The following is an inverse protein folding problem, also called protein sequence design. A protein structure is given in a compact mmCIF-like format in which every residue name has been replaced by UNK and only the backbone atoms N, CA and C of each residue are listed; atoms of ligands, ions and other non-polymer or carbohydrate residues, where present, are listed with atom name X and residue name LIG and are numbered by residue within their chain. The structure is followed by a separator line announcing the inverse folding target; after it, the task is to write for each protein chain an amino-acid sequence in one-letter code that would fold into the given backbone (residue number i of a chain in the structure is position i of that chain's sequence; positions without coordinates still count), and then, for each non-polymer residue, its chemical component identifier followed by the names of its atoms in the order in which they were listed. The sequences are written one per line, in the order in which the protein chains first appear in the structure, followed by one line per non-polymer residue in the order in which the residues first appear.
data_IF_542778166580
#
_entry.id   IF_542778166580
#
_cell.length_a   1.000
_cell.length_b   1.000
_cell.length_c   1.000
_cell.angle_alpha   90.00
_cell.angle_beta   90.00
_cell.angle_gamma   90.00
#
_symmetry.space_group_name_H-M   'P 1'
#
loop_
_entity.id
_entity.type
_entity.pdbx_description
1 polymer ?
#
# COMPACT_ATOMS: atom_id res chain seq x y z
N UNK A 1 1.63 32.70 20.18
CA UNK A 1 0.53 31.47 19.55
C UNK A 1 0.26 30.51 20.51
N UNK A 2 -1.27 30.29 21.31
CA UNK A 2 -1.63 29.33 21.84
C UNK A 2 -2.13 28.50 20.96
N UNK A 3 -2.29 26.97 21.07
CA UNK A 3 -3.24 26.17 21.00
C UNK A 3 -3.80 25.42 22.36
N UNK A 4 -5.23 25.12 21.93
CA UNK A 4 -5.63 24.73 23.28
C UNK A 4 -6.29 23.48 23.33
N UNK A 5 -6.57 23.03 21.92
CA UNK A 5 -6.72 21.58 21.31
C UNK A 5 -6.15 21.15 20.37
N UNK A 6 -6.46 19.77 19.49
CA UNK A 6 -5.52 19.53 18.51
C UNK A 6 -6.30 20.01 16.84
N UNK A 7 -7.61 20.37 17.24
CA UNK A 7 -8.33 20.81 15.90
C UNK A 7 -7.60 22.10 15.83
N UNK A 8 -7.04 23.12 16.70
CA UNK A 8 -6.93 23.87 16.65
C UNK A 8 -5.36 23.95 15.76
N UNK A 9 -4.29 23.06 16.47
CA UNK A 9 -3.10 22.73 14.96
C UNK A 9 -3.71 22.15 13.70
N UNK A 10 -4.54 21.86 13.65
CA UNK A 10 -5.16 21.32 12.11
C UNK A 10 -6.31 22.35 11.01
N UNK A 11 -7.20 23.16 12.17
CA UNK A 11 -7.08 24.46 11.71
C UNK A 11 -5.46 25.78 10.71
N UNK A 12 -4.99 25.90 11.95
CA UNK A 12 -3.97 26.47 11.78
C UNK A 12 -2.97 25.94 10.35
N UNK A 13 -2.69 24.61 10.37
CA UNK A 13 -1.92 23.92 9.54
C UNK A 13 -2.48 24.18 8.18
N UNK A 14 -3.67 23.70 7.94
CA UNK A 14 -4.70 24.11 7.04
C UNK A 14 -4.49 26.25 6.58
N UNK A 15 -4.36 26.83 7.47
CA UNK A 15 -4.39 28.26 6.77
C UNK A 15 -3.09 28.47 6.40
N UNK A 16 -2.22 27.93 7.04
CA UNK A 16 -0.44 28.72 7.21
C UNK A 16 0.37 27.84 6.23
N UNK A 17 0.12 27.17 5.55
CA UNK A 17 0.76 26.66 4.82
C UNK A 17 1.47 24.94 4.70
N UNK A 18 0.58 24.40 5.66
CA UNK A 18 0.70 22.68 5.93
C UNK A 18 1.54 22.81 6.57
N UNK A 19 2.35 20.88 6.87
CA UNK A 19 2.64 20.41 7.99
C UNK A 19 4.17 21.07 7.62
N UNK A 20 4.73 20.85 6.85
CA UNK A 20 6.14 21.29 6.94
C UNK A 20 6.30 23.10 7.41
N UNK A 21 5.63 23.60 7.29
CA UNK A 21 5.28 24.90 8.11
C UNK A 21 5.05 24.79 9.47
N UNK A 22 4.38 24.11 9.58
CA UNK A 22 4.36 23.25 11.13
C UNK A 22 5.73 23.12 12.14
N UNK A 23 6.21 22.28 10.90
CA UNK A 23 7.24 21.78 11.35
C UNK A 23 8.65 23.11 12.04
N UNK A 24 8.57 24.04 10.83
CA UNK A 24 9.53 24.92 11.08
C UNK A 24 8.86 26.20 11.94
N UNK A 25 7.95 26.29 12.57
CA UNK A 25 7.41 27.07 13.09
C UNK A 25 8.12 26.15 14.59
N UNK A 26 7.60 24.73 14.46
CA UNK A 26 8.25 24.19 16.16
C UNK A 26 9.81 24.70 16.13
N UNK A 27 10.71 24.44 15.22
CA UNK A 27 12.18 24.56 15.25
C UNK A 27 12.78 25.69 15.47
N UNK A 28 11.60 27.01 14.89
CA UNK A 28 12.06 28.03 15.09
C UNK A 28 11.57 28.72 16.21
N UNK A 29 10.93 27.58 17.38
CA UNK A 29 10.49 28.48 18.33
C UNK A 29 9.24 29.28 18.32
N UNK A 30 8.46 29.20 17.08
CA UNK A 30 7.07 30.65 16.92
C UNK A 30 6.38 30.43 17.97
N UNK A 31 5.70 29.44 18.59
CA UNK A 31 5.47 29.31 19.73
C UNK A 31 5.48 29.57 20.76
N UNK A 32 7.02 30.56 21.19
CA UNK A 32 7.46 30.68 22.56
C UNK A 32 7.74 29.01 23.12
N UNK A 33 7.56 29.65 24.81
CA UNK A 33 7.83 28.62 25.86
C UNK A 33 6.57 28.19 26.78
N UNK A 34 5.43 28.20 24.93
CA UNK A 34 4.18 27.81 25.54
C UNK A 34 4.39 26.01 25.40
N UNK A 35 4.66 25.38 26.48
CA UNK A 35 5.26 23.81 26.58
C UNK A 35 3.86 23.19 26.05
N UNK A 36 2.19 23.43 26.38
CA UNK A 36 1.75 22.83 25.93
C UNK A 36 1.28 23.09 24.48
N UNK A 37 0.99 23.86 23.79
CA UNK A 37 1.39 24.19 22.26
C UNK A 37 1.92 23.64 21.53
N UNK A 38 3.81 23.41 22.05
CA UNK A 38 4.27 22.80 21.25
C UNK A 38 4.04 21.27 21.35
N UNK A 39 3.62 21.02 22.57
CA UNK A 39 3.19 19.38 23.05
C UNK A 39 1.76 18.95 22.32
N UNK A 40 0.84 20.22 21.92
CA UNK A 40 -0.31 19.68 20.98
C UNK A 40 0.32 19.60 19.29
N UNK A 41 1.21 20.22 19.46
CA UNK A 41 1.57 20.96 17.84
C UNK A 41 2.33 19.51 17.18
N UNK A 42 3.31 18.57 18.13
CA UNK A 42 3.96 17.71 17.87
C UNK A 42 3.53 16.64 17.86
N UNK A 43 2.06 16.20 18.80
CA UNK A 43 1.04 15.17 18.56
C UNK A 43 0.54 15.37 17.80
N UNK A 44 -0.17 16.63 17.35
CA UNK A 44 -0.68 16.63 15.98
C UNK A 44 0.51 16.24 14.77
N UNK A 45 1.78 16.66 14.77
CA UNK A 45 2.49 16.05 13.78
C UNK A 45 2.87 14.01 13.79
N UNK A 46 2.34 13.47 15.29
CA UNK A 46 2.37 12.31 15.24
C UNK A 46 1.57 11.51 14.43
N UNK A 47 0.35 11.90 14.96
CA UNK A 47 -0.56 11.53 14.39
C UNK A 47 -0.87 11.43 12.81
N UNK A 48 -0.81 12.29 12.13
CA UNK A 48 -0.44 13.02 10.66
C UNK A 48 0.54 11.72 9.91
N UNK A 49 2.07 11.38 10.60
CA UNK A 49 2.73 10.58 10.28
C UNK A 49 1.62 9.19 10.56
N UNK A 50 1.51 9.23 11.23
CA UNK A 50 0.83 7.75 11.43
C UNK A 50 -0.30 7.10 10.11
N UNK A 51 -1.12 8.25 10.10
CA UNK A 51 -2.19 8.73 9.29
C UNK A 51 -1.63 7.59 7.96
N UNK A 52 -0.29 8.63 7.58
CA UNK A 52 0.49 8.01 6.13
C UNK A 52 0.93 7.15 5.93
N UNK A 53 1.26 6.35 6.99
CA UNK A 53 2.17 5.13 7.34
C UNK A 53 0.88 4.23 7.57
N UNK A 54 0.01 4.36 7.91
CA UNK A 54 -1.13 3.36 7.49
C UNK A 54 -1.74 3.44 6.26
N UNK A 55 -1.65 4.43 5.67
CA UNK A 55 -2.36 4.43 3.80
C UNK A 55 -1.59 3.71 3.06
N UNK A 56 -0.20 3.75 3.54
CA UNK A 56 1.16 2.98 2.99
C UNK A 56 1.05 1.64 2.65
N UNK A 57 0.67 1.28 4.43
CA UNK A 57 0.93 0.09 4.52
C UNK A 57 -0.72 -0.65 4.05
N UNK A 58 -1.38 -0.33 3.60
CA UNK A 58 -2.78 -0.30 3.17
C UNK A 58 -2.91 -0.76 2.04
N UNK A 59 -1.82 0.19 0.88
CA UNK A 59 -1.92 0.54 -0.08
C UNK A 59 -0.87 -1.08 -1.23
N UNK A 60 0.31 -1.10 -0.27
CA UNK A 60 1.55 -2.08 -0.39
C UNK A 60 0.55 -3.52 0.02
N UNK A 61 -0.61 -3.67 0.81
CA UNK A 61 -1.23 -4.97 1.32
C UNK A 61 -1.94 -5.20 0.03
N UNK A 62 -3.10 -4.05 -0.26
CA UNK A 62 -3.71 -4.07 -1.99
C UNK A 62 -2.95 -4.81 -3.53
N UNK A 63 -1.62 -3.96 -3.81
CA UNK A 63 -1.05 -4.70 -4.27
C UNK A 63 -0.45 -6.01 -4.08
N UNK A 64 -0.60 -6.41 -3.13
CA UNK A 64 0.13 -7.79 -2.93
C UNK A 64 -1.10 -8.73 -3.14
N UNK A 65 -2.16 -8.55 -2.87
CA UNK A 65 -3.44 -8.99 -3.16
C UNK A 65 -4.17 -9.01 -4.36
N UNK A 66 -3.32 -7.89 -5.40
CA UNK A 66 -3.28 -7.89 -6.98
C UNK A 66 -2.02 -9.29 -7.09
N UNK A 67 -1.38 -9.23 -6.73
CA UNK A 67 -0.24 -9.74 -7.29
C UNK A 67 -0.43 -11.29 -7.14
N UNK A 68 -0.98 -11.58 -5.73
CA UNK A 68 -0.96 -13.35 -5.50
C UNK A 68 -2.62 -13.75 -6.21
N UNK A 69 -3.40 -12.52 -6.91
CA UNK A 69 -4.27 -12.77 -7.48
C UNK A 69 -4.29 -13.66 -9.16
N UNK A 70 -3.33 -12.39 -9.55
CA UNK A 70 -2.72 -12.93 -11.07
C UNK A 70 -1.70 -13.80 -11.29
N UNK A 71 -1.22 -14.38 -9.91
CA UNK A 71 -0.46 -15.75 -9.84
C UNK A 71 -1.15 -16.62 -9.94
N UNK A 72 -2.26 -16.83 -9.13
CA UNK A 72 -2.93 -18.19 -8.84
C UNK A 72 -3.60 -18.32 -10.44
N UNK A 73 -4.15 -17.00 -10.96
CA UNK A 73 -4.89 -17.01 -12.64
C UNK A 73 -3.53 -17.63 -13.59
N UNK A 74 -2.75 -16.99 -13.43
CA UNK A 74 -2.01 -18.11 -14.09
C UNK A 74 -1.49 -19.30 -14.17
N UNK A 75 -1.72 -19.48 -12.72
CA UNK A 75 -1.47 -21.29 -12.47
C UNK A 75 -2.76 -21.64 -12.71
N UNK A 76 -3.37 -21.62 -12.75
CA UNK A 76 -4.41 -21.93 -13.16
C UNK A 76 -4.59 -22.40 -14.57
N UNK A 77 -4.36 -21.11 -15.57
CA UNK A 77 -4.49 -21.13 -16.83
C UNK A 77 -2.83 -22.46 -17.32
N UNK A 78 -2.11 -22.16 -16.48
CA UNK A 78 -1.32 -23.03 -17.19
C UNK A 78 -1.28 -24.69 -16.82
N UNK A 79 -2.35 -24.71 -15.40
CA UNK A 79 -2.41 -25.96 -15.39
C UNK A 79 -3.79 -26.89 -16.51
N UNK A 80 -4.58 -26.01 -16.47
CA UNK A 80 -5.72 -26.69 -17.88
C UNK A 80 -4.32 -26.51 -19.25
N UNK A 81 -3.85 -25.91 -19.61
CA UNK A 81 -2.69 -26.32 -20.39
C UNK A 81 -2.11 -27.49 -20.77
N UNK A 82 -1.48 -27.70 -19.76
CA UNK A 82 -0.58 -28.84 -19.33
C UNK A 82 -1.58 -29.91 -19.40
N UNK A 83 -2.90 -30.01 -19.03
CA UNK A 83 -3.58 -31.22 -19.31
C UNK A 83 -4.29 -31.35 -20.49
N UNK A 84 -4.20 -30.36 -21.56
CA UNK A 84 -4.71 -30.54 -23.17
C UNK A 84 -3.19 -31.08 -23.65
N UNK A 85 -2.35 -30.25 -23.38
CA UNK A 85 -1.04 -30.84 -23.86
C UNK A 85 -0.85 -32.46 -23.78
N UNK A 86 -0.93 -32.82 -22.10
CA UNK A 86 -0.83 -34.18 -22.08
C UNK A 86 -2.06 -35.18 -22.97
N UNK A 87 -3.11 -34.57 -23.14
CA UNK A 87 -4.36 -35.37 -23.95
C UNK A 87 -4.04 -35.20 -25.04
N UNK A 88 -3.09 -34.55 -25.51
CA UNK A 88 -2.22 -34.25 -27.23
C UNK A 88 -1.07 -35.22 -27.67
N UNK A 89 -0.60 -35.30 -27.00
CA UNK A 89 0.60 -36.52 -26.37
C UNK A 89 0.21 -37.89 -26.10
N UNK A 90 -1.06 -38.33 -25.71
CA UNK A 90 -1.51 -39.77 -25.64
C UNK A 90 -2.34 -39.80 -27.00
N UNK A 91 -2.88 -39.30 -27.39
CA UNK A 91 -3.21 -38.95 -28.90
C UNK A 91 -2.74 -39.41 -30.23
N UNK A 92 -1.64 -38.62 -29.89
CA UNK A 92 -0.06 -38.80 -30.97
C UNK A 92 0.51 -40.05 -30.38
N UNK A 93 0.56 -40.34 -29.78
CA UNK A 93 0.93 -41.66 -28.92
C UNK A 93 0.23 -43.31 -29.89
N UNK A 94 -0.86 -43.02 -29.60
CA UNK A 94 -2.38 -44.44 -30.04
C UNK A 94 -2.38 -44.38 -31.39
N UNK A 95 -1.89 -43.00 -32.20
CA UNK A 95 -2.21 -42.52 -33.71
C UNK A 95 -0.40 -43.08 -34.19
N UNK A 96 0.63 -43.27 -33.56
CA UNK A 96 1.71 -44.00 -33.90
C UNK A 96 1.53 -45.38 -33.84
N UNK A 97 1.34 -45.64 -32.55
CA UNK A 97 0.91 -46.96 -32.38
C UNK A 97 0.07 -47.65 -33.69
N UNK A 98 -0.56 -46.94 -33.78
CA UNK A 98 -1.82 -47.61 -35.06
C UNK A 98 -0.82 -47.59 -36.16
N UNK A 99 -0.52 -46.56 -36.59
CA UNK A 99 0.67 -46.73 -37.72
C UNK A 99 1.55 -47.88 -37.98
N UNK A 100 1.90 -47.81 -36.60
CA UNK A 100 2.94 -48.90 -36.97
C UNK A 100 2.37 -50.39 -36.98
N UNK A 101 1.12 -50.70 -36.47
CA UNK A 101 0.70 -51.74 -36.72
C UNK A 101 0.46 -52.25 -38.10
N UNK A 102 0.71 -51.23 -39.05
CA UNK A 102 -0.32 -51.54 -40.88
C UNK A 102 0.79 -51.89 -41.37
#
# INVERSE_FOLDING_TARGET
MSFRQIEDVDAWVQANGGVDRLRACISVGIFGNDVRSIALANEWLRLEEQKVNADQANFDRELRVREVAATEDAAKSAKLSARWAFLAMLISLAAFAVAALK
#
